data_IF_571415562063
#
_entry.id   IF_571415562063
#
_cell.length_a   1.000
_cell.length_b   1.000
_cell.length_c   1.000
_cell.angle_alpha   90.00
_cell.angle_beta   90.00
_cell.angle_gamma   90.00
#
_symmetry.space_group_name_H-M   'P 1'
#
loop_
_entity.id
_entity.type
_entity.pdbx_description
1 polymer ?
#
# COMPACT_ATOMS: atom_id res chain seq x y z
N UNK A 1 -23.23 -16.67 -4.27
CA UNK A 1 -22.84 -16.80 -3.09
C UNK A 1 -21.75 -16.59 -2.76
N UNK A 2 -21.32 -16.39 -1.79
CA UNK A 2 -19.76 -16.73 -1.62
C UNK A 2 -19.41 -18.04 -0.69
N UNK A 3 -18.03 -17.95 -0.95
CA UNK A 3 -18.05 -20.10 -0.79
C UNK A 3 -17.23 -19.07 0.85
N UNK A 4 -16.89 -20.24 1.77
CA UNK A 4 -16.22 -19.96 2.87
C UNK A 4 -15.56 -21.67 3.00
N UNK A 5 -14.13 -21.32 3.33
CA UNK A 5 -13.28 -22.30 3.17
C UNK A 5 -13.59 -22.58 5.55
N UNK A 6 -14.30 -23.73 5.98
CA UNK A 6 -14.11 -24.14 7.28
C UNK A 6 -13.48 -25.59 7.61
N UNK A 7 -12.79 -25.28 8.88
CA UNK A 7 -12.08 -26.56 10.05
C UNK A 7 -13.16 -26.82 10.05
N UNK A 8 -13.63 -27.94 10.21
CA UNK A 8 -14.78 -28.37 10.78
C UNK A 8 -14.17 -30.23 11.69
N UNK A 9 -14.68 -29.61 12.99
CA UNK A 9 -14.86 -31.53 13.95
C UNK A 9 -15.96 -32.08 13.81
N UNK A 10 -15.93 -33.38 12.98
CA UNK A 10 -17.12 -33.99 13.12
C UNK A 10 -17.41 -34.37 14.81
N UNK A 11 -18.47 -35.36 14.79
CA UNK A 11 -18.73 -36.34 16.05
C UNK A 11 -17.69 -36.81 16.61
N UNK A 12 -17.10 -37.83 16.14
CA UNK A 12 -15.90 -38.83 16.04
C UNK A 12 -14.90 -38.22 15.74
N UNK A 13 -14.75 -36.64 16.13
CA UNK A 13 -13.44 -35.79 16.89
C UNK A 13 -12.76 -35.84 15.26
N UNK A 14 -13.04 -35.85 14.37
CA UNK A 14 -11.87 -35.75 13.28
C UNK A 14 -12.07 -34.20 12.87
N UNK A 15 -10.68 -33.68 12.57
CA UNK A 15 -10.66 -32.55 11.78
C UNK A 15 -10.82 -32.07 10.30
N UNK A 16 -11.55 -32.36 9.88
CA UNK A 16 -11.65 -32.29 8.37
C UNK A 16 -11.71 -30.31 7.67
N UNK A 17 -11.38 -30.32 6.23
CA UNK A 17 -11.41 -28.62 5.73
C UNK A 17 -12.47 -29.00 4.46
N UNK A 18 -13.29 -28.26 5.22
CA UNK A 18 -14.38 -28.19 3.65
C UNK A 18 -15.08 -26.59 3.48
N UNK A 19 -15.19 -26.75 2.39
CA UNK A 19 -16.02 -25.42 1.71
C UNK A 19 -16.99 -25.53 1.61
N UNK A 20 -18.06 -24.74 1.93
CA UNK A 20 -19.54 -24.72 2.32
C UNK A 20 -19.61 -23.25 1.55
N UNK A 21 -20.95 -23.08 0.45
CA UNK A 21 -21.32 -21.97 0.39
C UNK A 21 -22.65 -21.28 1.04
N UNK A 22 -22.58 -20.22 1.29
CA UNK A 22 -23.44 -19.73 2.14
C UNK A 22 -23.93 -18.11 2.31
N UNK A 23 -24.44 -17.73 2.31
CA UNK A 23 -24.93 -16.28 2.19
C UNK A 23 -24.17 -15.37 3.01
N UNK A 24 -23.94 -15.89 4.33
CA UNK A 24 -23.31 -15.28 5.72
C UNK A 24 -23.09 -16.69 6.30
N UNK A 25 -22.25 -15.72 7.61
CA UNK A 25 -20.95 -16.53 8.48
C UNK A 25 -22.42 -17.17 9.34
N UNK A 26 -23.37 -16.51 9.72
CA UNK A 26 -24.71 -17.02 10.47
C UNK A 26 -25.12 -18.32 9.95
N UNK A 27 -25.15 -17.91 8.50
CA UNK A 27 -26.54 -19.10 7.41
C UNK A 27 -24.86 -20.56 7.39
N UNK A 28 -23.76 -20.37 7.54
CA UNK A 28 -22.67 -21.47 7.63
C UNK A 28 -22.61 -22.31 9.21
N UNK A 29 -23.26 -21.76 10.39
CA UNK A 29 -23.39 -21.99 11.49
C UNK A 29 -24.95 -22.73 11.77
N UNK A 30 -25.37 -22.32 10.96
CA UNK A 30 -26.45 -23.02 11.08
C UNK A 30 -26.54 -24.43 10.04
N UNK A 31 -26.21 -24.53 9.07
CA UNK A 31 -25.54 -25.59 8.21
C UNK A 31 -24.82 -27.02 8.93
N UNK A 32 -23.58 -25.94 10.03
CA UNK A 32 -22.93 -26.95 10.68
C UNK A 32 -23.68 -28.14 11.51
N UNK A 33 -24.38 -26.84 12.48
CA UNK A 33 -25.52 -27.36 13.27
C UNK A 33 -26.06 -28.62 13.31
N UNK A 34 -27.02 -28.34 11.77
CA UNK A 34 -27.72 -29.32 11.15
C UNK A 34 -26.88 -31.07 10.80
N UNK A 35 -25.59 -30.50 10.70
CA UNK A 35 -24.84 -31.82 10.69
C UNK A 35 -24.16 -32.45 12.01
N UNK A 36 -24.46 -32.07 12.97
CA UNK A 36 -23.54 -31.75 14.60
C UNK A 36 -22.45 -31.72 14.19
N UNK A 37 -21.65 -31.01 13.37
CA UNK A 37 -20.40 -30.37 13.03
C UNK A 37 -20.15 -29.40 14.22
N UNK A 38 -18.90 -29.64 14.53
CA UNK A 38 -18.72 -28.06 15.50
C UNK A 38 -17.13 -27.28 14.71
N UNK A 39 -17.73 -25.84 14.62
CA UNK A 39 -16.77 -24.99 14.11
C UNK A 39 -15.32 -24.69 14.33
N UNK A 40 -14.69 -25.40 13.47
CA UNK A 40 -12.99 -24.72 14.36
C UNK A 40 -12.46 -22.89 13.76
N UNK A 41 -12.81 -23.43 12.88
CA UNK A 41 -12.27 -22.41 11.79
C UNK A 41 -12.89 -21.59 10.46
N UNK A 42 -13.28 -20.59 9.87
CA UNK A 42 -13.72 -20.26 8.85
C UNK A 42 -13.77 -19.25 8.43
N UNK A 43 -13.15 -19.54 7.10
CA UNK A 43 -12.27 -18.52 6.30
C UNK A 43 -13.57 -17.72 4.59
N UNK A 44 -13.82 -16.95 4.49
CA UNK A 44 -14.26 -16.27 3.52
C UNK A 44 -13.20 -16.49 2.27
N UNK A 45 -13.34 -17.34 0.72
CA UNK A 45 -12.94 -17.69 0.31
C UNK A 45 -13.71 -16.30 -1.01
N UNK A 46 -12.43 -15.21 -1.16
CA UNK A 46 -12.76 -14.62 -1.68
C UNK A 46 -12.91 -13.06 -1.78
N UNK A 47 -12.54 -12.78 -0.47
CA UNK A 47 -12.68 -11.64 0.50
C UNK A 47 -11.27 -10.84 0.65
N UNK A 48 -10.26 -11.58 0.26
CA UNK A 48 -8.87 -10.97 0.42
C UNK A 48 -9.06 -9.27 0.00
N UNK A 49 -10.09 -8.34 0.66
CA UNK A 49 -9.26 -6.93 0.83
C UNK A 49 -8.03 -7.20 1.23
N UNK A 50 -7.17 -6.75 0.38
CA UNK A 50 -5.69 -6.90 0.87
C UNK A 50 -5.20 -5.96 2.24
N UNK A 51 -6.27 -5.18 2.81
CA UNK A 51 -6.43 -4.55 4.22
C UNK A 51 -4.55 -4.11 4.37
N UNK A 52 -3.09 -4.73 4.10
CA UNK A 52 -1.84 -4.79 4.24
C UNK A 52 -1.60 -4.05 3.13
N UNK A 53 -1.89 -3.78 1.74
CA UNK A 53 -1.71 -3.16 0.72
C UNK A 53 -1.92 -1.80 1.11
N UNK A 54 -3.27 -1.47 1.78
CA UNK A 54 -3.85 -0.18 1.95
C UNK A 54 -2.81 0.23 3.25
N UNK A 55 -2.69 -0.16 4.35
CA UNK A 55 -2.13 0.18 5.25
C UNK A 55 -0.31 0.75 4.87
N UNK A 56 0.56 -0.45 3.86
CA UNK A 56 1.53 0.12 3.18
C UNK A 56 1.46 1.36 2.51
N UNK A 57 0.34 1.85 1.76
CA UNK A 57 0.19 2.76 1.35
C UNK A 57 0.20 4.01 2.02
N UNK A 58 0.32 3.74 3.51
CA UNK A 58 0.33 5.43 4.37
C UNK A 58 1.35 5.08 4.92
N UNK A 59 2.53 3.92 4.81
CA UNK A 59 3.45 4.08 5.60
C UNK A 59 4.46 5.34 5.42
N UNK A 60 4.79 5.68 6.82
CA UNK A 60 5.66 6.83 6.39
C UNK A 60 7.20 6.46 5.67
N UNK A 61 7.64 7.00 5.28
CA UNK A 61 8.95 6.74 4.17
C UNK A 61 10.00 7.01 5.44
N UNK A 62 10.93 5.94 5.67
CA UNK A 62 12.30 5.85 6.59
C UNK A 62 13.21 6.96 5.86
N UNK A 63 13.55 7.85 7.49
CA UNK A 63 14.62 8.93 7.09
C UNK A 63 15.50 8.92 6.22
N UNK A 64 16.29 7.02 6.69
CA UNK A 64 17.76 6.94 5.45
C UNK A 64 16.98 7.32 4.36
N UNK A 65 16.14 6.59 3.77
CA UNK A 65 15.35 6.37 2.55
C UNK A 65 14.88 7.97 1.81
N UNK A 66 14.63 8.99 2.82
CA UNK A 66 14.46 10.53 2.29
C UNK A 66 15.92 10.75 2.03
N UNK A 67 17.31 10.92 2.60
CA UNK A 67 17.88 10.78 2.63
C UNK A 67 19.19 10.97 1.70
N UNK A 68 18.47 9.40 1.02
CA UNK A 68 19.58 8.86 -0.38
C UNK A 68 18.46 9.28 -1.60
N UNK A 69 17.42 9.60 -1.07
CA UNK A 69 16.22 10.32 -2.37
C UNK A 69 17.13 11.86 -2.32
N UNK A 70 16.75 12.41 -1.26
CA UNK A 70 17.63 13.64 -1.06
C UNK A 70 18.67 14.17 -1.67
N UNK A 71 19.86 13.57 -1.88
CA UNK A 71 21.01 13.35 -2.33
C UNK A 71 21.29 13.14 -3.68
N UNK A 72 20.40 12.18 -4.36
CA UNK A 72 20.59 11.12 -5.63
C UNK A 72 20.09 12.76 -6.44
N UNK A 73 18.33 13.38 -5.86
CA UNK A 73 17.98 14.74 -6.53
C UNK A 73 19.05 15.58 -6.49
N UNK A 74 19.39 16.28 -5.34
CA UNK A 74 20.64 17.03 -5.16
C UNK A 74 22.07 17.06 -6.69
N UNK A 75 22.17 15.57 -6.50
CA UNK A 75 23.49 15.42 -7.83
C UNK A 75 23.05 15.52 -9.04
N UNK A 76 21.59 15.12 -9.62
CA UNK A 76 20.96 15.13 -10.60
C UNK A 76 20.87 16.45 -11.29
N UNK A 77 20.30 17.42 -10.19
CA UNK A 77 19.77 18.28 -10.43
C UNK A 77 21.31 19.48 -10.84
N UNK A 78 22.27 19.06 -10.21
CA UNK A 78 23.40 19.83 -10.36
C UNK A 78 24.04 20.01 -11.68
N UNK A 79 23.80 18.48 -11.99
CA UNK A 79 23.94 17.82 -12.96
C UNK A 79 23.32 18.50 -14.16
N UNK A 80 22.25 18.98 -14.33
CA UNK A 80 21.39 19.94 -15.11
C UNK A 80 20.64 18.76 -15.79
N UNK A 81 20.60 17.40 -15.25
CA UNK A 81 19.15 16.90 -15.59
C UNK A 81 17.91 17.15 -15.23
N UNK A 82 16.96 17.09 -16.26
CA UNK A 82 15.87 17.37 -15.97
C UNK A 82 14.77 17.26 -14.60
N UNK A 83 14.13 17.60 -13.82
CA UNK A 83 13.71 16.99 -12.61
C UNK A 83 12.58 16.61 -13.45
N UNK A 84 11.67 15.92 -14.52
CA UNK A 84 11.07 15.04 -14.81
C UNK A 84 11.96 13.73 -14.85
N UNK A 85 12.96 13.86 -15.52
CA UNK A 85 14.25 12.88 -15.91
C UNK A 85 14.75 12.46 -14.69
N UNK A 86 15.23 13.33 -13.52
CA UNK A 86 15.18 13.10 -11.85
C UNK A 86 14.49 12.46 -11.32
N UNK A 87 13.12 12.24 -11.17
CA UNK A 87 11.79 12.22 -10.70
C UNK A 87 11.91 10.22 -11.37
N UNK A 88 11.90 10.43 -12.47
CA UNK A 88 11.24 8.55 -13.28
C UNK A 88 12.42 7.77 -12.71
N UNK A 89 14.01 8.10 -12.61
CA UNK A 89 15.16 7.78 -12.48
C UNK A 89 15.29 7.46 -11.05
N UNK A 90 14.66 8.13 -9.91
CA UNK A 90 14.11 8.09 -8.27
C UNK A 90 13.38 6.83 -8.10
N UNK A 91 12.23 6.95 -8.95
CA UNK A 91 10.79 6.07 -9.01
C UNK A 91 11.57 4.80 -9.44
N UNK A 92 12.32 4.72 -10.36
CA UNK A 92 13.28 3.41 -10.51
C UNK A 92 14.37 2.83 -9.40
N UNK A 93 14.59 3.16 -8.85
CA UNK A 93 15.49 3.29 -7.97
C UNK A 93 15.21 3.38 -5.96
N UNK A 94 13.90 3.63 -6.55
CA UNK A 94 13.16 3.39 -4.95
C UNK A 94 13.11 2.10 -3.82
N UNK A 95 13.94 2.53 -2.76
CA UNK A 95 13.91 1.00 -2.24
C UNK A 95 13.15 0.50 -1.51
N UNK A 96 12.01 1.17 -1.47
CA UNK A 96 10.30 0.39 -1.23
C UNK A 96 9.37 1.00 -2.55
N UNK A 97 8.57 0.14 -2.20
CA UNK A 97 7.34 0.24 -3.11
C UNK A 97 6.49 1.04 -2.57
N UNK A 98 6.48 1.49 -1.66
CA UNK A 98 5.38 2.88 -1.13
C UNK A 98 5.82 4.12 -0.99
N UNK A 99 7.63 4.20 -1.59
CA UNK A 99 8.14 5.74 -1.21
C UNK A 99 8.31 5.34 -3.59
N UNK A 100 8.56 4.27 -3.76
CA UNK A 100 8.15 4.17 -5.34
C UNK A 100 7.10 4.69 -5.62
N UNK A 101 6.12 4.65 -5.07
CA UNK A 101 4.81 4.75 -5.46
C UNK A 101 4.37 6.85 -5.58
N UNK A 102 4.81 6.87 -4.42
CA UNK A 102 5.14 8.21 -3.95
C UNK A 102 6.02 9.25 -4.76
N UNK A 103 6.96 8.92 -5.25
CA UNK A 103 7.80 9.60 -6.05
C UNK A 103 7.12 9.68 -8.04
N UNK A 104 6.27 8.23 -8.07
CA UNK A 104 5.28 8.25 -9.33
C UNK A 104 4.57 9.35 -9.48
N UNK A 105 3.73 9.48 -8.53
CA UNK A 105 2.89 10.31 -8.30
C UNK A 105 3.17 11.50 -8.39
N UNK A 106 4.17 12.38 -7.63
CA UNK A 106 5.15 13.55 -7.91
C UNK A 106 4.83 13.91 -9.71
N UNK A 107 5.79 12.28 -10.03
CA UNK A 107 5.94 12.72 -11.59
C UNK A 107 5.14 12.42 -12.67
N UNK A 108 3.86 12.19 -12.01
CA UNK A 108 2.78 12.71 -12.88
C UNK A 108 2.31 14.23 -12.83
N UNK A 109 2.28 14.81 -11.32
CA UNK A 109 1.89 15.89 -10.80
C UNK A 109 2.70 17.33 -11.47
N UNK A 110 3.82 16.57 -11.45
CA UNK A 110 4.89 17.56 -12.25
C UNK A 110 4.54 17.47 -13.68
N UNK A 111 4.69 16.60 -14.24
CA UNK A 111 4.76 16.32 -15.47
C UNK A 111 3.13 17.14 -16.40
N UNK A 112 1.68 16.88 -15.30
CA UNK A 112 0.73 17.98 -15.36
C UNK A 112 1.30 19.52 -14.96
N UNK A 113 1.86 19.81 -14.60
CA UNK A 113 2.39 21.18 -14.61
C UNK A 113 2.19 22.02 -13.40
N UNK A 114 2.42 21.10 -12.19
CA UNK A 114 2.49 21.56 -10.80
C UNK A 114 3.93 21.72 -10.53
N UNK A 115 4.47 22.84 -9.87
CA UNK A 115 5.29 22.56 -9.24
C UNK A 115 5.80 21.87 -8.54
N UNK A 116 7.10 21.47 -8.26
CA UNK A 116 7.65 20.08 -7.40
C UNK A 116 7.54 20.31 -5.66
N UNK A 117 7.34 21.39 -5.66
CA UNK A 117 6.91 21.65 -3.92
C UNK A 117 5.52 21.55 -3.58
N UNK A 118 4.74 21.84 -4.82
CA UNK A 118 3.01 21.37 -4.45
C UNK A 118 3.27 19.66 -4.93
N UNK A 119 3.67 19.32 -5.98
CA UNK A 119 3.74 17.97 -5.79
C UNK A 119 4.18 17.05 -4.59
N UNK A 120 5.16 17.56 -3.63
CA UNK A 120 5.30 16.92 -2.96
C UNK A 120 4.83 17.36 -1.52
N UNK A 121 3.91 18.36 -1.60
CA UNK A 121 2.71 18.78 -0.86
C UNK A 121 1.43 17.91 -0.58
N UNK A 122 1.21 17.55 -1.78
CA UNK A 122 0.16 16.78 -1.67
C UNK A 122 0.64 14.85 -1.09
N UNK A 123 2.13 14.80 -0.40
CA UNK A 123 2.26 13.56 -0.28
C UNK A 123 3.16 14.05 1.57
N UNK A 124 2.38 13.93 2.15
CA UNK A 124 2.62 14.49 3.59
C UNK A 124 3.08 13.14 4.45
N UNK A 125 3.11 12.25 4.18
CA UNK A 125 3.69 10.87 4.95
C UNK A 125 4.85 11.25 4.49
N UNK A 126 5.71 11.60 3.39
CA UNK A 126 7.18 11.09 3.11
C UNK A 126 7.27 12.49 3.23
N UNK A 127 7.05 13.85 2.95
CA UNK A 127 7.67 15.08 2.98
C UNK A 127 7.06 15.74 4.07
N UNK A 128 8.44 16.65 5.25
CA UNK A 128 7.21 17.98 5.98
C UNK A 128 7.39 18.95 5.03
N UNK A 129 6.10 19.82 6.08
CA UNK A 129 5.95 20.63 5.69
C UNK A 129 7.21 21.46 5.41
N UNK A 130 7.98 21.72 6.50
CA UNK A 130 9.11 22.49 6.37
C UNK A 130 10.24 21.95 5.25
N UNK A 131 10.21 20.46 4.88
CA UNK A 131 11.16 20.37 3.59
C UNK A 131 9.99 20.35 2.16
N UNK A 132 8.91 21.16 2.20
CA UNK A 132 8.10 21.46 0.97
C UNK A 132 8.65 23.17 0.73
N UNK A 133 8.75 23.58 1.98
CA UNK A 133 8.52 25.50 1.50
C UNK A 133 10.18 25.52 1.64
N UNK A 134 11.23 24.55 2.18
CA UNK A 134 12.57 24.69 1.94
C UNK A 134 12.47 24.41 -0.09
N UNK A 135 11.98 23.31 -0.21
CA UNK A 135 12.07 23.11 -1.94
C UNK A 135 11.46 24.44 -2.63
N UNK A 136 10.02 25.03 -2.17
CA UNK A 136 9.46 25.98 -2.80
C UNK A 136 10.21 27.10 -3.26
N UNK A 137 10.81 27.63 -1.93
CA UNK A 137 12.10 28.70 -1.90
C UNK A 137 12.94 28.52 -3.03
N UNK A 138 13.58 27.25 -3.27
CA UNK A 138 14.61 26.65 -3.89
C UNK A 138 13.73 27.10 -5.31
N UNK A 139 12.57 26.33 -5.52
CA UNK A 139 12.19 26.61 -6.58
C UNK A 139 11.87 28.16 -7.68
N UNK A 140 11.32 29.14 -6.43
CA UNK A 140 11.39 30.73 -6.59
C UNK A 140 12.44 31.27 -7.08
N UNK A 141 14.23 30.82 -7.30
CA UNK A 141 15.18 31.32 -7.37
C UNK A 141 16.05 31.03 -8.81
#
# INVERSE_FOLDING_TARGET
>A
MPEFQCKVVTAEGVVLDRTLSAASVDAVYSILKERKEQLVSIKKKGLSLDLGKVFDKYKKVKPKEMAIFTNQLKVMLRTGIPITKCLETLERQASSESFGAVIKNMYKNVIGGQSLSQAMSDNPNAFSNLYVSMVKAGEET
#
